data_IF_731742731079
#
_entry.id   IF_731742731079
#
_cell.length_a   1.000
_cell.length_b   1.000
_cell.length_c   1.000
_cell.angle_alpha   90.00
_cell.angle_beta   90.00
_cell.angle_gamma   90.00
#
_symmetry.space_group_name_H-M   'P 1'
#
loop_
_entity.id
_entity.type
_entity.pdbx_description
1 polymer ?
#
# COMPACT_ATOMS: atom_id res chain seq x y z
N UNK A 1 -23.48 -67.62 -79.56
CA UNK A 1 -23.80 -66.94 -79.27
C UNK A 1 -23.81 -66.48 -77.75
N UNK A 2 -22.53 -65.68 -77.74
CA UNK A 2 -22.46 -64.80 -76.25
C UNK A 2 -22.23 -63.33 -76.56
N UNK A 3 -23.14 -62.63 -76.10
CA UNK A 3 -23.33 -60.80 -76.14
C UNK A 3 -22.19 -60.39 -75.01
N UNK A 4 -21.51 -59.78 -74.97
CA UNK A 4 -20.42 -58.99 -74.52
C UNK A 4 -21.50 -57.64 -73.86
N UNK A 5 -21.29 -57.22 -72.95
CA UNK A 5 -21.85 -55.73 -72.40
C UNK A 5 -20.87 -55.08 -71.60
N UNK A 6 -20.57 -53.92 -72.69
CA UNK A 6 -19.36 -52.75 -72.27
C UNK A 6 -18.88 -52.26 -71.02
N UNK A 7 -18.16 -52.21 -70.04
CA UNK A 7 -17.87 -51.81 -69.57
C UNK A 7 -17.41 -50.61 -69.43
N UNK A 8 -18.10 -49.58 -68.40
CA UNK A 8 -18.72 -48.48 -67.55
C UNK A 8 -17.12 -47.72 -66.84
N UNK A 9 -17.14 -46.67 -67.62
CA UNK A 9 -15.82 -46.06 -67.35
C UNK A 9 -16.23 -44.83 -66.20
N UNK A 10 -15.35 -45.27 -64.92
CA UNK A 10 -15.25 -44.60 -63.79
C UNK A 10 -14.87 -42.76 -64.35
N UNK A 11 -15.36 -41.91 -64.63
CA UNK A 11 -14.57 -40.59 -64.76
C UNK A 11 -14.71 -40.53 -63.31
N UNK A 12 -13.22 -40.28 -62.60
CA UNK A 12 -12.80 -39.59 -61.21
C UNK A 12 -13.08 -38.33 -61.88
N UNK A 13 -14.13 -37.50 -61.03
CA UNK A 13 -13.85 -36.17 -60.94
C UNK A 13 -13.09 -35.55 -59.82
N UNK A 14 -11.56 -34.60 -60.24
CA UNK A 14 -10.23 -34.55 -59.80
C UNK A 14 -10.98 -32.64 -59.30
N UNK A 15 -11.61 -32.65 -58.62
CA UNK A 15 -11.95 -31.19 -58.08
C UNK A 15 -10.51 -30.93 -57.51
N UNK A 16 -9.87 -29.92 -57.61
CA UNK A 16 -8.88 -29.13 -57.18
C UNK A 16 -9.37 -29.11 -55.74
N UNK A 17 -8.43 -29.30 -54.70
CA UNK A 17 -8.28 -28.83 -53.29
C UNK A 17 -7.73 -27.20 -53.44
N UNK A 18 -8.74 -26.72 -52.90
CA UNK A 18 -8.43 -25.33 -52.66
C UNK A 18 -7.66 -24.75 -51.82
N UNK A 19 -5.94 -24.90 -51.66
CA UNK A 19 -5.33 -24.46 -50.22
C UNK A 19 -5.57 -22.98 -49.92
N UNK A 20 -6.39 -22.93 -48.86
CA UNK A 20 -6.85 -21.71 -48.71
C UNK A 20 -5.52 -21.26 -47.66
N UNK A 21 -4.69 -20.71 -47.70
CA UNK A 21 -3.53 -20.23 -47.18
C UNK A 21 -4.05 -19.22 -45.80
N UNK A 22 -3.78 -20.32 -45.02
CA UNK A 22 -4.61 -19.66 -43.57
C UNK A 22 -3.52 -18.70 -43.36
N UNK A 23 -3.86 -17.48 -43.39
CA UNK A 23 -3.02 -15.92 -43.12
C UNK A 23 -3.23 -16.30 -41.51
N UNK A 24 -1.83 -16.88 -40.58
CA UNK A 24 -1.81 -17.01 -39.39
C UNK A 24 -1.78 -15.54 -38.88
N UNK A 25 -2.64 -14.77 -38.38
CA UNK A 25 -2.48 -13.75 -37.63
C UNK A 25 -1.06 -13.35 -36.57
N UNK A 26 -0.37 -12.70 -36.76
CA UNK A 26 0.75 -13.01 -35.90
C UNK A 26 0.67 -12.55 -34.50
N UNK A 27 0.74 -13.74 -33.68
CA UNK A 27 0.44 -13.56 -31.71
C UNK A 27 0.85 -11.87 -31.32
N UNK A 28 -0.01 -11.40 -30.61
CA UNK A 28 0.34 -10.23 -30.04
C UNK A 28 1.94 -10.36 -29.25
N UNK A 29 2.51 -9.51 -29.12
CA UNK A 29 3.89 -9.87 -28.67
C UNK A 29 3.77 -9.98 -27.31
N UNK A 30 4.67 -11.00 -26.51
CA UNK A 30 4.84 -11.10 -25.09
C UNK A 30 5.19 -10.51 -24.34
N UNK A 31 4.89 -9.65 -23.61
CA UNK A 31 4.86 -9.13 -22.82
C UNK A 31 5.83 -9.01 -21.36
N UNK A 32 7.16 -8.29 -21.09
CA UNK A 32 8.03 -9.28 -20.73
C UNK A 32 7.73 -8.86 -18.96
N UNK A 33 8.36 -9.96 -18.54
CA UNK A 33 7.28 -9.90 -17.17
C UNK A 33 7.84 -8.74 -16.02
N UNK A 34 7.59 -8.05 -15.17
CA UNK A 34 8.26 -7.23 -14.29
C UNK A 34 8.20 -7.61 -12.73
N UNK A 35 8.83 -7.18 -11.56
CA UNK A 35 8.72 -7.41 -10.47
C UNK A 35 9.47 -6.33 -9.79
N UNK A 36 8.82 -5.77 -8.70
CA UNK A 36 9.02 -4.83 -7.78
C UNK A 36 9.47 -5.57 -6.47
N UNK A 37 10.99 -4.78 -5.77
CA UNK A 37 11.82 -4.84 -5.01
C UNK A 37 12.05 -3.86 -4.48
N UNK A 38 11.57 -3.37 -3.12
CA UNK A 38 11.67 -2.72 -2.18
C UNK A 38 12.32 -2.63 -0.93
N UNK A 39 13.68 -1.92 -1.09
CA UNK A 39 15.01 -1.83 -0.30
C UNK A 39 15.04 -0.94 0.94
N UNK A 40 14.27 0.32 1.01
CA UNK A 40 14.17 0.97 2.14
C UNK A 40 12.62 1.70 2.13
N UNK A 41 12.40 1.91 3.43
CA UNK A 41 11.03 2.31 3.28
C UNK A 41 10.83 3.11 4.83
N UNK A 42 10.89 4.63 4.96
CA UNK A 42 10.45 5.10 5.98
C UNK A 42 8.76 5.78 5.72
N UNK A 43 8.46 5.31 6.53
CA UNK A 43 6.88 5.56 6.55
C UNK A 43 6.28 6.08 7.59
N UNK A 44 6.89 6.20 8.32
CA UNK A 44 6.33 7.17 9.44
C UNK A 44 7.22 8.30 9.99
N UNK A 45 6.66 9.12 9.45
CA UNK A 45 6.94 10.77 9.56
C UNK A 45 5.78 11.80 10.04
N UNK A 46 6.51 12.47 10.74
CA UNK A 46 6.26 14.17 10.90
C UNK A 46 5.63 14.50 9.92
N UNK A 47 4.64 15.26 10.10
CA UNK A 47 3.61 16.54 9.04
C UNK A 47 4.76 17.11 8.14
N UNK A 48 4.67 17.87 7.05
CA UNK A 48 5.88 18.70 6.45
C UNK A 48 7.03 18.08 6.34
N UNK A 49 7.23 16.42 6.77
CA UNK A 49 8.37 15.90 6.21
C UNK A 49 7.96 14.52 5.17
N UNK A 50 9.00 14.06 4.31
CA UNK A 50 9.15 13.23 3.30
C UNK A 50 9.41 11.74 3.89
N UNK A 51 7.94 11.13 3.56
CA UNK A 51 8.70 9.63 3.42
C UNK A 51 9.33 9.29 2.52
N UNK A 52 9.99 8.44 2.69
CA UNK A 52 11.09 8.04 1.84
C UNK A 52 10.83 6.30 0.88
N UNK A 53 10.54 6.40 0.07
CA UNK A 53 10.79 4.62 -0.42
C UNK A 53 11.84 4.21 -1.58
N UNK A 54 13.03 3.31 -1.35
CA UNK A 54 13.55 3.35 -2.31
C UNK A 54 13.24 1.57 -3.35
N UNK A 55 13.92 1.42 -3.94
CA UNK A 55 13.92 -0.21 -4.58
C UNK A 55 14.50 0.01 -5.90
N UNK A 56 14.04 -1.47 -6.33
CA UNK A 56 13.95 -1.68 -7.94
C UNK A 56 13.18 -2.26 -8.50
N UNK A 57 12.95 -1.85 -10.05
CA UNK A 57 12.20 -2.80 -10.93
C UNK A 57 13.23 -3.08 -11.75
N UNK A 58 12.94 -4.68 -11.69
CA UNK A 58 13.35 -6.05 -12.50
C UNK A 58 12.11 -6.35 -13.58
N UNK A 59 12.65 -6.30 -14.87
CA UNK A 59 12.65 -6.81 -16.16
C UNK A 59 12.51 -8.55 -16.53
N UNK A 60 12.22 -9.18 -16.52
CA UNK A 60 12.20 -10.76 -16.36
C UNK A 60 13.06 -11.25 -15.55
N UNK A 61 13.53 -10.70 -14.68
CA UNK A 61 14.67 -10.86 -13.61
C UNK A 61 16.12 -10.31 -13.65
N UNK A 62 16.03 -9.56 -14.35
CA UNK A 62 17.00 -8.55 -14.72
C UNK A 62 16.87 -6.75 -14.18
N UNK A 63 18.37 -6.17 -13.77
CA UNK A 63 18.01 -4.72 -13.48
C UNK A 63 16.68 -3.92 -14.97
N UNK A 64 15.89 -3.56 -14.55
CA UNK A 64 14.87 -2.62 -15.57
C UNK A 64 16.02 -1.35 -16.04
N UNK A 65 14.97 -0.74 -17.30
CA UNK A 65 15.40 0.65 -17.79
C UNK A 65 15.37 1.35 -17.49
N UNK A 66 16.45 2.18 -17.38
CA UNK A 66 16.19 3.86 -16.85
C UNK A 66 14.79 4.73 -17.85
N UNK A 67 14.11 5.01 -17.02
CA UNK A 67 13.07 6.26 -17.62
C UNK A 67 11.32 5.09 -17.32
N UNK A 68 11.13 4.10 -17.10
CA UNK A 68 10.59 3.65 -16.39
C UNK A 68 9.64 4.53 -15.65
N UNK A 69 8.30 4.34 -15.25
CA UNK A 69 7.61 5.45 -14.35
C UNK A 69 6.76 4.76 -13.36
N UNK A 70 7.46 4.86 -12.02
CA UNK A 70 6.93 3.88 -10.86
C UNK A 70 6.16 4.91 -10.28
N UNK A 71 5.09 4.67 -9.26
CA UNK A 71 4.20 5.13 -8.78
C UNK A 71 4.21 4.72 -7.28
N UNK A 72 3.35 5.63 -6.42
CA UNK A 72 3.27 5.30 -5.36
C UNK A 72 1.83 5.65 -5.11
N UNK A 73 0.90 4.48 -4.35
CA UNK A 73 -0.21 4.70 -4.44
C UNK A 73 -0.94 4.96 -2.82
N UNK A 74 -1.60 5.30 -2.80
CA UNK A 74 -2.34 5.13 -1.01
C UNK A 74 -3.86 4.58 -1.55
N UNK A 75 -4.36 3.98 -0.46
CA UNK A 75 -5.43 3.40 0.25
C UNK A 75 -6.56 4.41 -0.13
N UNK A 76 -7.39 4.64 -0.13
CA UNK A 76 -8.76 5.77 -0.01
C UNK A 76 -9.74 5.15 -0.46
N UNK A 77 -10.36 4.67 1.07
CA UNK A 77 -11.56 3.80 0.85
C UNK A 77 -12.00 2.68 0.32
N UNK A 78 -12.50 2.42 -1.03
CA UNK A 78 -12.23 1.05 -1.99
C UNK A 78 -11.32 1.18 -3.44
N UNK A 79 -10.62 2.56 -3.32
CA UNK A 79 -9.87 2.60 -4.45
C UNK A 79 -8.26 3.05 -4.68
N UNK A 80 -7.52 3.08 -4.96
CA UNK A 80 -5.77 3.46 -4.98
C UNK A 80 -5.57 4.24 -5.81
N UNK A 81 -4.91 5.50 -5.13
CA UNK A 81 -5.04 6.81 -5.80
C UNK A 81 -3.61 6.97 -6.00
N UNK A 82 -3.01 7.38 -6.99
CA UNK A 82 -1.46 7.89 -7.15
C UNK A 82 -1.38 8.92 -6.83
N UNK A 83 -0.32 8.97 -6.01
CA UNK A 83 -0.05 10.35 -5.01
C UNK A 83 1.33 10.69 -5.62
N UNK A 84 2.74 10.23 -6.20
CA UNK A 84 3.82 10.27 -6.52
C UNK A 84 4.01 9.71 -7.78
N UNK A 85 4.56 10.24 -8.85
CA UNK A 85 5.13 9.70 -9.93
C UNK A 85 6.56 10.17 -9.42
N UNK A 86 7.51 8.49 -10.17
CA UNK A 86 8.89 8.75 -10.55
C UNK A 86 9.24 7.83 -11.44
N UNK A 87 10.32 8.30 -12.04
CA UNK A 87 11.13 7.09 -13.17
C UNK A 87 11.90 6.20 -12.36
N UNK A 88 12.43 5.05 -13.23
CA UNK A 88 13.84 4.19 -12.69
C UNK A 88 14.80 5.06 -13.34
N UNK A 89 16.24 4.76 -12.88
CA UNK A 89 17.13 5.26 -13.39
C UNK A 89 18.37 3.89 -13.73
N UNK A 90 19.35 3.91 -13.85
CA UNK A 90 20.56 3.17 -14.01
C UNK A 90 19.79 1.60 -12.91
N UNK A 91 20.14 1.02 -13.79
CA UNK A 91 19.82 -0.57 -12.97
C UNK A 91 18.74 -0.94 -12.06
N UNK A 92 17.43 -0.11 -12.50
CA UNK A 92 15.93 -0.24 -12.54
C UNK A 92 16.13 0.86 -11.03
N UNK A 93 16.71 1.42 -10.83
CA UNK A 93 16.51 1.88 -9.33
C UNK A 93 15.92 3.13 -9.49
N UNK A 94 14.48 2.79 -8.69
CA UNK A 94 13.88 3.99 -8.19
C UNK A 94 13.78 4.49 -6.90
N UNK A 95 13.74 5.97 -6.64
CA UNK A 95 13.38 6.83 -5.33
C UNK A 95 12.42 7.72 -5.69
N UNK A 96 11.22 6.95 -4.54
CA UNK A 96 9.98 7.55 -4.41
C UNK A 96 9.88 8.70 -2.83
N UNK A 97 9.84 10.02 -3.09
CA UNK A 97 9.95 11.31 -1.98
C UNK A 97 8.25 11.61 -1.83
N UNK A 98 7.94 11.49 -0.93
CA UNK A 98 5.98 11.78 -0.69
C UNK A 98 6.09 12.55 0.33
N UNK A 99 5.55 14.18 0.09
CA UNK A 99 5.67 15.46 1.00
C UNK A 99 4.73 15.07 1.76
N UNK A 100 4.32 14.69 3.29
CA UNK A 100 3.49 14.47 4.16
C UNK A 100 2.69 15.68 4.58
N UNK A 101 1.55 16.05 4.35
CA UNK A 101 1.02 17.02 4.09
C UNK A 101 -0.39 16.91 5.00
N UNK A 102 -0.53 15.99 6.25
CA UNK A 102 -1.58 16.02 6.80
C UNK A 102 -1.90 14.20 7.70
N UNK A 103 -2.02 14.84 8.60
CA UNK A 103 -1.80 13.41 9.78
C UNK A 103 -2.79 12.54 8.90
N UNK A 104 -2.10 11.22 9.53
CA UNK A 104 -3.35 10.03 9.18
C UNK A 104 -2.13 8.68 9.11
N UNK A 105 -3.34 7.52 9.07
CA UNK A 105 -2.68 6.34 8.50
C UNK A 105 -3.33 5.28 7.45
N UNK A 106 -2.04 5.52 6.56
CA UNK A 106 -3.11 4.55 5.90
C UNK A 106 -2.23 3.52 4.61
N UNK A 107 -2.74 2.56 3.80
CA UNK A 107 -2.10 1.43 3.69
C UNK A 107 -1.57 2.05 1.62
N UNK A 108 -0.21 1.88 1.74
CA UNK A 108 0.59 2.20 0.80
C UNK A 108 1.25 1.48 -0.27
N UNK A 109 0.88 1.17 -1.18
CA UNK A 109 1.92 -0.02 -2.09
C UNK A 109 2.79 1.29 -3.42
N UNK A 110 3.41 0.25 -3.74
CA UNK A 110 4.61 1.11 -5.15
C UNK A 110 4.11 -0.18 -6.09
N UNK A 111 3.37 0.60 -7.38
CA UNK A 111 3.37 -0.20 -8.94
C UNK A 111 3.76 0.70 -10.13
N UNK A 112 4.28 -0.43 -10.83
CA UNK A 112 4.84 -0.21 -12.38
C UNK A 112 3.47 -0.35 -12.84
N UNK A 113 2.78 0.86 -13.58
CA UNK A 113 1.38 0.28 -14.47
C UNK A 113 1.30 -0.69 -15.54
N UNK A 114 3.10 -0.92 -16.33
CA UNK A 114 3.47 -1.18 -17.13
C UNK A 114 3.22 -1.07 -18.57
N UNK A 115 3.90 -0.86 -19.64
CA UNK A 115 3.65 -0.79 -21.17
C UNK A 115 3.94 -1.41 -22.16
N UNK A 116 4.13 -0.78 -23.22
CA UNK A 116 3.52 -1.85 -25.05
C UNK A 116 4.81 -3.24 -24.19
N UNK A 117 5.86 -2.78 -23.71
CA UNK A 117 6.36 -4.39 -24.00
C UNK A 117 6.68 -4.85 -22.44
N UNK A 118 6.40 -4.28 -21.34
CA UNK A 118 6.32 -5.06 -20.31
C UNK A 118 5.04 -4.80 -19.31
N UNK A 119 4.61 -6.07 -18.44
CA UNK A 119 3.63 -6.01 -17.62
C UNK A 119 3.76 -5.21 -16.97
N UNK A 120 2.45 -5.01 -15.77
CA UNK A 120 2.50 -4.19 -14.68
C UNK A 120 2.75 -4.81 -13.75
N UNK A 121 3.72 -4.26 -12.89
CA UNK A 121 3.37 -5.09 -11.24
C UNK A 121 2.97 -4.50 -9.77
N UNK A 122 3.53 -4.59 -8.72
CA UNK A 122 2.33 -4.57 -7.83
C UNK A 122 3.83 -4.97 -6.48
N UNK A 123 3.77 -4.17 -5.83
CA UNK A 123 4.50 -3.99 -4.62
C UNK A 123 3.68 -3.69 -2.94
N UNK A 124 2.76 -4.07 -2.04
CA UNK A 124 2.37 -2.86 -0.72
C UNK A 124 3.92 -3.50 -0.27
N UNK A 125 3.77 -2.09 0.49
CA UNK A 125 4.74 -1.42 1.44
C UNK A 125 4.60 -1.68 2.75
N UNK A 126 3.49 -0.90 3.65
CA UNK A 126 3.25 -1.35 4.42
C UNK A 126 1.75 -0.38 4.55
N UNK A 127 1.85 0.49 5.97
CA UNK A 127 1.40 1.55 6.35
C UNK A 127 2.10 2.81 6.23
N UNK A 128 1.44 3.90 5.63
CA UNK A 128 2.18 5.02 5.76
C UNK A 128 1.62 5.80 6.99
N UNK A 129 2.25 6.58 8.28
CA UNK A 129 1.97 6.91 9.43
C UNK A 129 2.28 8.17 8.98
N UNK A 130 1.22 9.18 8.49
CA UNK A 130 1.88 10.67 8.88
C UNK A 130 1.31 11.45 10.46
N UNK A 131 2.44 11.76 11.15
CA UNK A 131 1.98 12.15 12.43
C UNK A 131 1.88 13.56 12.56
N UNK A 132 1.50 13.95 13.76
CA UNK A 132 1.94 15.64 14.00
C UNK A 132 2.41 15.49 15.50
N UNK A 133 3.37 16.17 15.92
CA UNK A 133 3.81 16.43 17.43
C UNK A 133 2.80 17.37 18.17
N UNK A 134 2.39 16.49 19.35
CA UNK A 134 1.14 17.17 20.02
C UNK A 134 1.73 16.50 21.77
N UNK A 135 1.29 17.70 22.75
CA UNK A 135 1.28 17.19 24.07
C UNK A 135 0.73 16.40 24.53
N UNK A 136 1.52 15.45 25.58
CA UNK A 136 0.83 14.43 25.76
C UNK A 136 1.17 14.22 27.43
N UNK A 137 -0.30 13.60 28.48
CA UNK A 137 0.29 13.31 29.80
C UNK A 137 -0.31 11.85 29.97
N UNK A 138 -0.26 11.28 30.93
CA UNK A 138 -0.90 9.76 31.31
C UNK A 138 -1.39 9.68 32.68
N UNK A 139 -2.71 8.90 32.57
CA UNK A 139 -3.29 8.71 33.63
C UNK A 139 -3.46 7.17 34.11
N UNK A 140 -3.89 7.23 35.60
CA UNK A 140 -4.15 5.77 36.06
C UNK A 140 -5.18 5.42 37.16
N UNK A 141 -4.96 4.67 37.91
CA UNK A 141 -5.66 4.37 39.42
C UNK A 141 -6.98 4.14 39.18
N UNK A 142 -7.64 3.79 38.15
CA UNK A 142 -9.13 2.79 38.01
C UNK A 142 -10.37 3.53 37.93
N UNK A 143 -10.91 3.85 37.73
CA UNK A 143 -12.40 4.10 37.85
C UNK A 143 -13.34 3.57 36.86
N UNK A 144 -14.73 4.37 36.35
CA UNK A 144 -15.50 4.34 35.23
C UNK A 144 -14.97 5.10 33.70
N UNK A 145 -14.75 4.90 33.02
CA UNK A 145 -14.33 5.80 31.44
C UNK A 145 -15.33 6.33 31.15
N UNK A 146 -15.20 7.53 30.29
CA UNK A 146 -16.55 8.43 29.72
C UNK A 146 -16.93 7.86 28.32
N UNK A 147 -16.13 7.21 28.05
CA UNK A 147 -16.79 6.08 26.84
C UNK A 147 -17.24 4.67 27.01
N UNK A 148 -17.63 4.78 28.37
CA UNK A 148 -18.42 3.26 28.93
C UNK A 148 -16.59 2.05 29.44
N UNK A 149 -17.18 1.37 30.40
CA UNK A 149 -16.23 0.38 30.70
C UNK A 149 -15.52 0.87 31.84
N UNK A 150 -14.24 0.16 32.51
CA UNK A 150 -13.58 0.55 33.62
C UNK A 150 -12.10 0.80 32.86
N UNK A 151 -11.41 1.67 33.80
CA UNK A 151 -9.90 1.56 33.91
C UNK A 151 -8.96 0.66 34.36
N UNK A 152 -8.56 -0.02 33.80
CA UNK A 152 -7.29 -1.05 34.40
C UNK A 152 -6.23 -0.84 34.48
N UNK A 153 -5.10 -1.22 34.82
CA UNK A 153 -3.49 -1.09 35.02
C UNK A 153 -3.12 -1.67 32.86
N UNK A 154 -4.22 -2.37 33.02
CA UNK A 154 -4.04 -3.57 31.75
C UNK A 154 -4.67 -2.44 30.57
N UNK A 155 -5.43 -1.74 30.92
CA UNK A 155 -6.28 -1.09 29.97
C UNK A 155 -5.41 -0.12 29.04
N UNK A 156 -5.53 -0.45 27.61
CA UNK A 156 -4.82 -0.08 26.24
C UNK A 156 -5.79 1.40 25.68
N UNK A 157 -5.16 2.69 25.76
CA UNK A 157 -6.58 3.92 25.51
C UNK A 157 -5.69 4.76 25.58
N UNK A 158 -6.37 5.59 24.84
CA UNK A 158 -6.53 7.15 25.52
C UNK A 158 -7.30 8.19 26.13
N UNK A 159 -7.37 9.19 26.36
CA UNK A 159 -8.34 10.25 26.43
C UNK A 159 -8.49 11.34 25.47
N UNK A 160 -9.06 11.83 25.47
CA UNK A 160 -9.55 13.06 24.14
C UNK A 160 -10.53 13.81 24.16
N UNK A 161 -10.92 14.72 24.18
CA UNK A 161 -11.80 15.75 24.55
C UNK A 161 -12.46 15.92 23.18
N UNK A 162 -12.24 15.84 22.05
CA UNK A 162 -13.08 15.65 21.24
C UNK A 162 -13.23 15.06 19.80
N UNK A 163 -12.29 13.80 19.97
CA UNK A 163 -12.58 12.65 19.15
C UNK A 163 -13.69 11.75 19.59
N UNK A 164 -14.67 11.11 18.53
CA UNK A 164 -15.73 10.57 19.34
C UNK A 164 -15.19 8.77 19.77
N UNK A 165 -15.65 8.20 20.70
CA UNK A 165 -15.28 7.40 21.52
C UNK A 165 -14.69 6.05 20.21
N UNK A 166 -13.80 5.44 20.34
CA UNK A 166 -13.46 4.10 19.91
C UNK A 166 -12.70 4.47 18.51
N UNK A 167 -12.28 6.20 18.19
CA UNK A 167 -11.58 6.62 17.24
C UNK A 167 -10.08 6.00 17.39
N UNK A 168 -9.74 4.87 16.72
CA UNK A 168 -7.95 4.49 16.14
C UNK A 168 -7.40 6.06 16.49
N UNK A 169 -6.07 5.79 17.19
CA UNK A 169 -5.25 6.55 17.53
C UNK A 169 -3.96 5.70 17.12
N UNK A 170 -3.09 6.23 16.19
CA UNK A 170 -1.77 5.76 16.18
C UNK A 170 -0.57 6.98 17.33
N UNK A 171 -0.21 6.39 17.73
CA UNK A 171 0.76 7.15 18.98
C UNK A 171 2.09 6.60 18.67
N UNK A 172 2.91 7.74 18.77
CA UNK A 172 4.27 7.25 18.41
C UNK A 172 5.31 8.25 19.60
N UNK A 173 6.62 7.32 20.12
CA UNK A 173 7.13 7.93 21.13
C UNK A 173 8.12 7.49 20.97
N UNK A 174 9.71 7.39 21.04
CA UNK A 174 10.72 6.91 21.28
C UNK A 174 10.89 5.86 20.50
N UNK A 175 10.72 5.95 19.20
CA UNK A 175 10.55 4.63 18.23
C UNK A 175 9.82 3.71 18.52
N UNK A 176 9.00 3.59 19.71
CA UNK A 176 7.76 2.81 19.64
C UNK A 176 6.25 2.75 19.39
N UNK A 177 6.07 2.48 18.89
CA UNK A 177 4.12 3.10 18.06
C UNK A 177 3.35 1.96 19.21
N UNK A 178 2.39 2.53 19.43
CA UNK A 178 0.86 1.45 19.87
C UNK A 178 -0.45 2.19 18.86
N UNK A 179 -1.26 0.98 18.24
CA UNK A 179 -2.74 1.87 17.70
C UNK A 179 -3.08 1.87 19.17
N UNK A 180 -4.47 2.49 19.83
CA UNK A 180 -5.30 2.47 20.67
C UNK A 180 -6.22 3.36 20.28
N UNK A 181 -7.82 2.86 20.84
CA UNK A 181 -8.91 3.36 21.16
C UNK A 181 -8.79 4.69 22.10
N UNK A 182 -9.27 5.99 21.51
CA UNK A 182 -10.31 7.06 22.58
C UNK A 182 -11.29 6.55 23.63
N UNK A 183 -11.01 5.95 24.72
CA UNK A 183 -11.82 5.68 25.64
C UNK A 183 -12.21 6.29 26.69
N UNK A 184 -11.61 7.76 27.22
CA UNK A 184 -12.22 8.33 28.28
C UNK A 184 -12.10 10.25 27.26
N UNK A 185 -12.21 10.77 28.00
CA UNK A 185 -12.43 12.55 27.70
C UNK A 185 -11.46 13.49 28.82
N UNK A 186 -10.51 14.37 27.95
CA UNK A 186 -9.75 14.76 28.39
C UNK A 186 -8.29 15.13 27.54
N UNK A 187 -7.69 15.61 27.97
CA UNK A 187 -7.14 16.11 29.48
C UNK A 187 -7.75 17.36 29.06
N UNK A 188 -8.05 17.68 30.46
CA UNK A 188 -8.26 18.97 30.77
C UNK A 188 -7.66 20.16 31.04
N UNK A 189 -6.41 19.55 31.17
CA UNK A 189 -5.12 20.74 31.04
C UNK A 189 -5.12 21.29 29.75
N UNK A 190 -5.04 22.39 29.97
CA UNK A 190 -4.21 23.47 28.50
C UNK A 190 -3.04 22.82 28.07
N UNK A 191 -3.01 22.93 26.77
CA UNK A 191 -1.77 22.71 25.95
C UNK A 191 -1.82 21.25 25.74
N UNK A 192 -2.59 20.64 26.53
CA UNK A 192 -2.60 18.86 26.21
C UNK A 192 -3.62 18.25 25.57
N UNK A 193 -3.23 17.46 24.50
CA UNK A 193 -4.14 16.78 23.83
C UNK A 193 -4.73 15.50 24.19
N UNK A 194 -3.40 14.34 24.13
CA UNK A 194 -3.62 13.62 24.81
C UNK A 194 -3.77 12.61 26.33
N UNK A 195 -4.44 12.28 26.81
CA UNK A 195 -3.99 11.61 28.15
C UNK A 195 -3.76 10.33 28.18
N UNK A 196 -2.26 9.71 28.08
CA UNK A 196 -2.50 8.26 27.62
C UNK A 196 -2.67 7.52 28.78
N UNK A 197 -3.35 6.09 28.76
CA UNK A 197 -3.36 4.98 30.08
C UNK A 197 -1.80 4.80 30.51
N UNK A 198 -2.31 4.29 31.60
CA UNK A 198 -0.90 3.61 32.33
C UNK A 198 -0.26 2.76 31.55
N UNK A 199 -1.05 1.86 30.49
CA UNK A 199 -0.56 0.07 29.48
C UNK A 199 -0.23 1.01 28.60
N UNK A 200 -0.83 2.09 28.01
CA UNK A 200 -0.41 2.63 26.59
C UNK A 200 1.16 3.59 27.08
N UNK A 201 1.18 3.89 28.06
CA UNK A 201 2.32 4.96 28.53
C UNK A 201 3.42 3.66 28.54
N UNK A 202 3.23 2.50 29.02
CA UNK A 202 4.38 1.91 29.05
C UNK A 202 4.95 1.04 28.00
N UNK A 203 3.51 0.80 27.38
CA UNK A 203 4.01 0.40 26.01
C UNK A 203 4.74 1.11 24.67
N UNK A 204 4.47 2.61 25.09
CA UNK A 204 5.52 3.25 24.24
C UNK A 204 6.83 3.74 24.94
N UNK A 205 6.96 3.10 26.44
CA UNK A 205 8.18 3.92 27.09
C UNK A 205 8.20 5.25 27.44
N UNK A 206 6.37 5.85 27.68
CA UNK A 206 6.72 7.53 28.11
C UNK A 206 6.60 7.69 29.47
N UNK A 207 7.61 8.60 29.87
CA UNK A 207 7.88 8.32 31.30
C UNK A 207 6.71 9.94 32.12
N UNK A 208 6.13 10.21 31.49
CA UNK A 208 5.51 11.71 32.26
C UNK A 208 4.91 12.22 31.34
N UNK A 209 5.05 13.43 31.55
CA UNK A 209 4.38 14.77 30.16
C UNK A 209 5.39 14.73 29.55
N UNK A 210 4.99 15.61 27.99
CA UNK A 210 6.01 15.93 26.86
C UNK A 210 5.29 15.09 25.45
N UNK A 211 6.06 15.75 24.56
CA UNK A 211 5.33 15.42 23.34
C UNK A 211 5.40 14.03 22.51
N UNK A 212 4.21 13.37 22.50
CA UNK A 212 4.56 12.30 21.49
C UNK A 212 4.10 12.66 20.05
N UNK A 213 3.51 12.01 18.60
CA UNK A 213 3.65 11.73 17.79
C UNK A 213 2.66 11.06 17.30
N UNK A 214 1.18 11.74 16.95
CA UNK A 214 -0.25 11.26 16.52
C UNK A 214 -0.48 11.29 15.30
N UNK A 215 -1.42 10.57 14.77
CA UNK A 215 -2.11 10.68 13.88
C UNK A 215 -3.46 11.15 13.56
N UNK A 216 -3.95 11.85 14.67
CA UNK A 216 -5.11 12.97 14.75
C UNK A 216 -4.46 14.28 15.34
#
# INVERSE_FOLDING_TARGET
MHTITPTEALTRDLTPATIVDQVVAPEPPTKESTALHVTRRELNVLEGHRARITGRLLENGRPGSPGLMVVLQRRAARRWLTVVRSHTRGGGRFAINYLARTPRSESVRVRFPGDELASSSTRRVGRLNVFRAVEASWYGGGGSLACGGELTSSTLGVANKILPCGTLVDIRYGGRSVTVPVIDRGPFVAGREFDLTEATKDALGFAGTGVVWSTR
#
